data_IF_619343244931
#
_entry.id   IF_619343244931
#
_cell.length_a   1.000
_cell.length_b   1.000
_cell.length_c   1.000
_cell.angle_alpha   90.00
_cell.angle_beta   90.00
_cell.angle_gamma   90.00
#
_symmetry.space_group_name_H-M   'P 1'
#
loop_
_entity.id
_entity.type
_entity.pdbx_description
1 polymer ?
#
# COMPACT_ATOMS: atom_id res chain seq x y z
N UNK A 1 -16.67 6.77 4.82
CA UNK A 1 -16.34 5.69 6.15
C UNK A 1 -15.82 3.89 4.09
N UNK A 2 -15.80 3.08 3.70
CA UNK A 2 -15.28 2.58 3.18
C UNK A 2 -14.29 3.54 2.06
N UNK A 3 -14.61 4.49 1.54
CA UNK A 3 -14.34 5.33 0.27
C UNK A 3 -12.70 5.94 1.16
N UNK A 4 -13.19 6.10 2.43
CA UNK A 4 -11.69 6.85 3.52
C UNK A 4 -10.53 5.75 3.50
N UNK A 5 -11.10 4.65 3.77
CA UNK A 5 -10.22 3.37 4.20
C UNK A 5 -9.62 3.36 3.08
N UNK A 6 -10.38 3.15 2.08
CA UNK A 6 -9.37 3.09 0.58
C UNK A 6 -8.59 4.37 0.19
N UNK A 7 -8.81 5.35 0.30
CA UNK A 7 -8.22 6.29 0.34
C UNK A 7 -6.74 6.42 0.99
N UNK A 8 -7.16 5.96 2.26
CA UNK A 8 -6.37 6.13 3.64
C UNK A 8 -4.97 4.43 3.09
N UNK A 9 -5.49 3.30 3.32
CA UNK A 9 -4.91 2.12 2.67
C UNK A 9 -4.00 2.93 0.81
N UNK A 10 -4.53 3.70 0.55
CA UNK A 10 -3.75 3.97 -0.85
C UNK A 10 -2.22 4.66 -1.02
N UNK A 11 -2.99 5.76 0.44
CA UNK A 11 -1.63 6.91 0.65
C UNK A 11 -0.69 5.83 1.24
N UNK A 12 -1.11 5.13 2.01
CA UNK A 12 -0.25 4.30 2.95
C UNK A 12 0.68 2.80 1.84
N UNK A 13 -0.10 2.58 0.69
CA UNK A 13 0.57 1.82 0.12
C UNK A 13 1.93 2.76 -0.77
N UNK A 14 1.64 3.65 -1.09
CA UNK A 14 2.29 4.65 -2.10
C UNK A 14 3.73 5.05 -0.62
N UNK A 15 3.75 4.94 0.50
CA UNK A 15 4.76 5.82 1.35
C UNK A 15 5.29 4.49 1.47
N UNK A 16 4.73 2.89 1.78
CA UNK A 16 5.65 1.73 1.78
C UNK A 16 6.60 1.30 0.86
N UNK A 17 5.93 1.67 -0.35
CA UNK A 17 6.10 1.11 -1.73
C UNK A 17 7.73 2.23 -2.48
N UNK A 18 7.84 3.27 -2.08
CA UNK A 18 8.89 4.46 -1.74
C UNK A 18 9.92 3.81 -1.08
N UNK A 19 9.59 3.53 -0.01
CA UNK A 19 10.06 2.90 1.12
C UNK A 19 11.21 1.57 0.55
N UNK A 20 10.66 0.92 0.30
CA UNK A 20 11.21 -0.11 -0.62
C UNK A 20 12.08 -0.28 -1.74
N UNK A 21 11.74 1.02 -2.39
CA UNK A 21 12.13 1.43 -3.51
C UNK A 21 13.18 2.03 -3.61
N UNK A 22 14.05 2.33 -2.18
CA UNK A 22 14.92 3.14 -2.02
C UNK A 22 16.41 2.73 -2.60
N UNK A 23 17.02 2.69 -2.79
CA UNK A 23 18.34 2.00 -3.52
C UNK A 23 18.51 1.20 -4.78
N UNK A 24 17.59 0.43 -5.06
CA UNK A 24 16.78 0.09 -5.86
C UNK A 24 16.57 -0.03 -7.47
N UNK A 25 16.28 1.56 -7.67
CA UNK A 25 15.96 2.29 -8.85
C UNK A 25 17.39 3.66 -8.77
N UNK A 26 17.61 3.80 -10.36
CA UNK A 26 18.62 5.24 -10.80
C UNK A 26 19.74 4.55 -10.60
N UNK A 27 20.13 3.82 -11.13
CA UNK A 27 21.63 3.51 -11.11
C UNK A 27 21.99 2.40 -11.85
N UNK A 28 23.63 2.30 -12.04
CA UNK A 28 23.98 0.54 -12.97
C UNK A 28 23.56 -0.38 -11.87
N UNK A 29 22.85 -1.48 -12.11
CA UNK A 29 22.14 -2.95 -11.70
C UNK A 29 21.21 -2.11 -10.60
N UNK A 30 20.33 -1.31 -11.38
CA UNK A 30 18.81 -0.96 -10.77
C UNK A 30 17.95 -1.97 -11.27
N UNK A 31 16.71 -1.94 -10.84
CA UNK A 31 15.64 -2.95 -11.07
C UNK A 31 15.49 -1.97 -12.16
N UNK A 32 13.98 -2.71 -13.49
CA UNK A 32 13.41 -2.01 -14.45
C UNK A 32 12.33 -1.35 -13.56
N UNK A 33 12.00 -0.38 -14.22
CA UNK A 33 10.63 0.82 -14.34
C UNK A 33 9.90 -0.23 -14.27
N UNK A 34 9.78 -0.98 -14.67
CA UNK A 34 8.27 -1.75 -13.97
C UNK A 34 8.36 -2.51 -12.65
N UNK A 35 9.22 -2.43 -11.80
CA UNK A 35 9.23 -3.59 -10.62
C UNK A 35 8.73 -2.35 -9.57
N UNK A 36 8.88 -0.60 -9.88
CA UNK A 36 8.36 -0.50 -8.80
C UNK A 36 6.26 -0.20 -8.86
N UNK A 37 6.18 -1.05 -9.64
CA UNK A 37 4.52 -0.95 -10.44
C UNK A 37 4.17 -2.44 -9.55
N UNK A 38 5.10 -3.63 -9.84
CA UNK A 38 5.42 -5.00 -9.30
C UNK A 38 5.18 -4.84 -7.69
N UNK A 39 5.99 -4.34 -7.11
CA UNK A 39 6.12 -3.68 -5.76
C UNK A 39 5.31 -3.22 -5.22
N UNK A 40 4.18 -1.82 -6.08
CA UNK A 40 2.98 -1.51 -5.50
C UNK A 40 1.55 -2.29 -5.54
N UNK A 41 1.89 -2.93 -6.02
CA UNK A 41 0.49 -3.88 -6.63
C UNK A 41 0.36 -5.21 -5.40
N UNK A 42 1.89 -5.90 -4.72
CA UNK A 42 1.57 -6.93 -4.35
C UNK A 42 1.70 -5.81 -2.55
N UNK A 43 2.30 -4.92 -2.32
CA UNK A 43 2.13 -4.13 -1.40
C UNK A 43 0.41 -3.53 -1.16
N UNK A 44 -0.26 -3.29 -2.00
CA UNK A 44 -1.58 -2.81 -2.34
C UNK A 44 -2.42 -3.85 -1.90
N UNK A 45 -1.93 -5.19 -2.79
CA UNK A 45 -3.17 -6.18 -2.03
C UNK A 45 -3.17 -6.77 -0.74
N UNK A 46 -1.83 -6.91 -0.36
CA UNK A 46 -1.77 -7.71 1.18
C UNK A 46 -2.72 -6.18 1.65
N UNK A 47 -2.16 -5.09 1.87
CA UNK A 47 -2.94 -3.99 2.10
C UNK A 47 -4.78 -4.47 2.05
N UNK A 48 -5.31 -4.78 1.04
CA UNK A 48 -6.34 -4.48 0.96
C UNK A 48 -6.97 -6.03 1.80
N UNK A 49 -6.49 -6.91 1.52
CA UNK A 49 -6.79 -8.52 2.11
C UNK A 49 -6.05 -8.28 3.53
N UNK A 50 -5.86 -7.44 4.44
CA UNK A 50 -5.76 -7.26 5.56
C UNK A 50 -6.38 -6.06 6.41
N UNK A 51 -7.09 -5.37 5.20
CA UNK A 51 -8.27 -4.38 5.30
C UNK A 51 -9.93 -5.16 5.61
N UNK A 52 -9.79 -6.36 4.95
CA UNK A 52 -10.88 -7.20 5.61
C UNK A 52 -11.23 -8.13 6.58
N UNK A 53 -10.07 -7.96 7.30
CA UNK A 53 -9.99 -8.45 8.71
C UNK A 53 -10.39 -7.74 9.63
N UNK A 54 -10.47 -6.45 9.12
CA UNK A 54 -10.41 -5.37 10.71
C UNK A 54 -11.44 -5.42 11.26
N UNK A 55 -11.81 -5.41 12.32
CA UNK A 55 -13.02 -5.32 13.17
C UNK A 55 -13.85 -3.84 12.43
N UNK A 56 -15.26 -4.36 12.39
CA UNK A 56 -16.19 -2.97 12.18
C UNK A 56 -16.14 -1.98 13.13
N UNK A 57 -15.78 -1.18 12.90
CA UNK A 57 -15.52 -0.04 14.01
C UNK A 57 -16.56 0.22 14.96
N UNK A 58 -17.02 -0.05 15.99
CA UNK A 58 -17.96 0.14 17.07
C UNK A 58 -18.90 1.26 16.53
N UNK A 59 -20.06 0.55 16.23
CA UNK A 59 -21.01 2.17 16.37
C UNK A 59 -21.10 2.96 17.27
N UNK A 60 -20.49 3.90 18.07
CA UNK A 60 -20.65 4.72 18.88
C UNK A 60 -22.21 4.73 19.71
N UNK A 61 -22.29 3.72 20.49
CA UNK A 61 -23.37 3.63 21.39
C UNK A 61 -23.95 4.42 22.21
N UNK A 62 -25.14 5.31 21.65
CA UNK A 62 -25.15 6.66 22.57
C UNK A 62 -24.38 8.04 22.48
#
# INVERSE_FOLDING_TARGET
>A
MAVEIDRTLFDKAIEVTAMALRGAMGGQGSQPPSYAGDVFREIWSALKEASQDLPERPRAGF
#
